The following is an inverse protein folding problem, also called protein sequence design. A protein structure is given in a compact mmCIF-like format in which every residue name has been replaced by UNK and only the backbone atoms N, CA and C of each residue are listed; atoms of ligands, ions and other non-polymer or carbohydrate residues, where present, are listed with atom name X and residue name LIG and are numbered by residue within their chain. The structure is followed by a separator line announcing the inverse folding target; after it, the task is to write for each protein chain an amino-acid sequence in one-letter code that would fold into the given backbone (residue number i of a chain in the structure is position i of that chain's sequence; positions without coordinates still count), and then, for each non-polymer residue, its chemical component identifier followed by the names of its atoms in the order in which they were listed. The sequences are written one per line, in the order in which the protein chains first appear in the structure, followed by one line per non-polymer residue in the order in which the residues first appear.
data_IF_679342074030
#
_entry.id   IF_679342074030
#
_cell.length_a   1.000
_cell.length_b   1.000
_cell.length_c   1.000
_cell.angle_alpha   90.00
_cell.angle_beta   90.00
_cell.angle_gamma   90.00
#
_symmetry.space_group_name_H-M   'P 1'
#
loop_
_entity.id
_entity.type
_entity.pdbx_description
1 polymer ?
#
# COMPACT_ATOMS: atom_id res chain seq x y z
N UNK A 1 -25.44 13.48 19.80
CA UNK A 1 -24.75 13.20 18.36
C UNK A 1 -23.66 13.87 17.96
N UNK A 2 -22.85 13.31 18.80
CA UNK A 2 -21.04 14.25 18.97
C UNK A 2 -20.33 13.13 19.30
N UNK A 3 -19.69 12.41 17.97
CA UNK A 3 -18.66 11.45 18.83
C UNK A 3 -17.20 11.07 17.59
N UNK A 4 -17.90 11.38 16.44
CA UNK A 4 -17.33 10.96 15.72
C UNK A 4 -16.56 11.94 14.89
N UNK A 5 -16.34 13.34 15.44
CA UNK A 5 -15.50 14.44 14.50
C UNK A 5 -14.12 14.37 15.83
N UNK A 6 -14.16 13.53 16.33
CA UNK A 6 -12.57 13.21 17.08
C UNK A 6 -11.28 13.00 16.60
N UNK A 7 -11.37 11.89 15.44
CA UNK A 7 -10.48 11.30 15.01
C UNK A 7 -10.48 10.95 13.39
N UNK A 8 -9.21 11.26 12.52
CA UNK A 8 -9.02 11.38 11.18
C UNK A 8 -9.19 9.93 10.99
N UNK A 9 -9.34 10.09 9.45
CA UNK A 9 -9.31 8.53 9.06
C UNK A 9 -7.75 7.65 9.21
N UNK A 10 -6.78 8.46 9.51
CA UNK A 10 -6.05 7.64 9.95
C UNK A 10 -5.70 7.22 11.24
N UNK A 11 -6.23 8.21 12.07
CA UNK A 11 -6.30 7.39 13.38
C UNK A 11 -7.73 6.53 13.77
N UNK A 12 -8.57 6.59 12.87
CA UNK A 12 -9.52 5.88 12.79
C UNK A 12 -8.84 4.14 12.58
N UNK A 13 -8.40 4.28 11.47
CA UNK A 13 -7.53 3.29 10.79
C UNK A 13 -6.11 2.26 11.82
N UNK A 14 -5.77 3.29 12.56
CA UNK A 14 -4.97 3.11 13.44
C UNK A 14 -5.55 2.22 15.02
N UNK A 15 -7.05 2.66 15.25
CA UNK A 15 -7.74 2.54 16.23
C UNK A 15 -7.85 0.97 15.96
N UNK A 16 -8.97 1.25 14.48
CA UNK A 16 -9.12 -0.77 14.45
C UNK A 16 -8.07 -1.21 14.23
N UNK A 17 -6.73 -1.42 13.71
CA UNK A 17 -5.79 -2.30 13.77
C UNK A 17 -5.46 -2.36 15.12
N UNK A 18 -5.29 -1.86 15.93
CA UNK A 18 -5.13 -1.77 17.83
C UNK A 18 -6.03 -2.83 18.07
N UNK A 19 -7.49 -2.72 17.82
CA UNK A 19 -8.40 -3.17 18.59
C UNK A 19 -8.08 -5.00 17.74
N UNK A 20 -7.99 -5.27 16.23
CA UNK A 20 -7.87 -6.26 15.82
C UNK A 20 -6.54 -7.11 16.58
N UNK A 21 -5.33 -6.39 16.21
CA UNK A 21 -3.86 -6.96 17.18
C UNK A 21 -4.35 -7.16 18.31
N UNK A 22 -5.04 -6.33 19.06
CA UNK A 22 -5.43 -7.07 20.70
C UNK A 22 -6.07 -8.72 20.11
N UNK A 23 -7.01 -8.40 19.78
CA UNK A 23 -8.07 -9.29 19.37
C UNK A 23 -7.19 -11.25 19.16
N UNK A 24 -6.06 -10.76 18.24
CA UNK A 24 -5.49 -11.84 17.11
C UNK A 24 -4.01 -12.26 18.51
N UNK A 25 -3.60 -11.49 19.31
CA UNK A 25 -2.50 -11.39 20.43
C UNK A 25 -3.50 -12.31 21.29
N UNK A 26 -4.45 -12.57 21.63
CA UNK A 26 -5.06 -13.33 22.46
C UNK A 26 -4.59 -15.17 22.44
N UNK A 27 -4.81 -15.30 21.30
CA UNK A 27 -4.37 -16.30 20.51
C UNK A 27 -3.15 -16.83 20.10
N UNK A 28 -2.00 -15.92 20.49
CA UNK A 28 -0.60 -16.59 20.43
C UNK A 28 -0.24 -16.54 21.54
N UNK A 29 1.13 -17.25 21.66
CA UNK A 29 1.63 -17.09 22.51
C UNK A 29 2.46 -15.84 23.91
N UNK A 30 2.41 -15.85 24.84
CA UNK A 30 2.78 -14.35 26.11
C UNK A 30 3.39 -13.64 25.64
N UNK A 31 4.57 -14.35 25.32
CA UNK A 31 5.99 -13.21 24.68
C UNK A 31 5.76 -12.54 23.86
N UNK A 32 5.03 -12.79 22.63
CA UNK A 32 4.65 -11.79 21.20
C UNK A 32 3.65 -10.83 21.68
N UNK A 33 3.24 -10.66 23.16
CA UNK A 33 2.53 -8.83 23.20
C UNK A 33 4.31 -8.06 23.92
N UNK A 34 5.21 -8.69 23.99
CA UNK A 34 6.31 -7.89 24.23
C UNK A 34 7.29 -7.87 23.44
N UNK A 35 7.30 -8.52 22.89
CA UNK A 35 7.53 -8.15 21.15
C UNK A 35 6.56 -7.46 20.58
N UNK A 36 5.13 -7.36 20.51
CA UNK A 36 4.96 -6.08 19.81
C UNK A 36 5.07 -4.62 20.60
N UNK A 37 5.08 -4.94 21.91
CA UNK A 37 5.36 -3.45 22.86
C UNK A 37 6.68 -3.20 22.27
N UNK A 38 7.94 -3.73 22.49
CA UNK A 38 9.05 -3.68 22.25
C UNK A 38 9.28 -2.51 20.66
N UNK A 39 8.71 -3.22 19.89
CA UNK A 39 8.60 -2.97 18.31
C UNK A 39 7.37 -1.69 18.36
N UNK A 40 6.47 -1.11 18.95
CA UNK A 40 5.41 -0.23 19.06
C UNK A 40 6.00 1.23 18.12
N UNK A 41 6.82 1.52 18.91
CA UNK A 41 7.71 3.12 18.51
C UNK A 41 8.23 2.87 17.12
N UNK A 42 8.46 1.47 16.47
CA UNK A 42 9.48 1.49 15.22
C UNK A 42 8.32 1.39 13.94
N UNK A 43 7.23 1.15 14.43
CA UNK A 43 6.16 -0.16 13.58
C UNK A 43 4.90 0.39 13.70
N UNK A 44 4.57 0.60 12.47
CA UNK A 44 2.85 1.08 11.72
C UNK A 44 1.80 -0.31 12.65
N UNK A 45 0.74 0.44 12.76
CA UNK A 45 -0.35 -0.51 13.10
C UNK A 45 -0.76 -1.78 12.34
N UNK A 46 -0.53 -1.08 11.12
CA UNK A 46 -0.96 -2.43 10.13
C UNK A 46 0.01 -3.08 9.62
N UNK A 47 1.75 -3.08 9.69
CA UNK A 47 2.94 -3.80 9.80
C UNK A 47 2.85 -4.74 11.42
N UNK A 48 2.13 -4.22 12.34
CA UNK A 48 1.82 -4.86 13.49
C UNK A 48 1.02 -6.00 13.55
N UNK A 49 -0.15 -5.37 12.51
CA UNK A 49 -1.25 -6.35 12.40
C UNK A 49 -0.80 -7.39 11.03
N UNK A 50 -0.45 -7.15 10.25
CA UNK A 50 0.61 -8.11 9.19
C UNK A 50 1.15 -9.21 9.53
N UNK A 51 1.96 -8.71 11.37
CA UNK A 51 3.00 -9.54 12.18
C UNK A 51 2.04 -10.52 12.46
N UNK A 52 0.89 -9.99 13.38
CA UNK A 52 0.02 -10.97 14.48
C UNK A 52 -0.21 -12.23 13.41
N UNK A 53 -0.79 -11.99 12.34
CA UNK A 53 -1.51 -12.90 10.81
C UNK A 53 -0.38 -13.83 10.81
N UNK A 54 0.86 -13.43 10.37
CA UNK A 54 2.54 -14.43 10.08
C UNK A 54 2.48 -15.12 11.39
N UNK A 55 2.96 -14.79 12.45
CA UNK A 55 2.56 -15.47 13.67
C UNK A 55 1.85 -16.56 14.35
N UNK A 56 0.57 -16.05 13.77
CA UNK A 56 -0.34 -17.53 13.61
C UNK A 56 -0.03 -18.50 13.05
N UNK A 57 0.18 -18.18 11.24
CA UNK A 57 0.30 -19.16 10.08
C UNK A 57 1.49 -19.99 11.35
N UNK A 58 2.72 -19.41 10.86
CA UNK A 58 3.73 -20.07 11.56
C UNK A 58 3.41 -21.03 12.78
N UNK A 59 2.84 -20.47 13.98
CA UNK A 59 2.33 -21.40 15.21
C UNK A 59 1.65 -22.22 14.69
N UNK A 60 0.41 -21.86 13.54
CA UNK A 60 -0.27 -23.11 13.20
C UNK A 60 0.42 -24.36 12.39
N UNK A 61 1.61 -24.16 11.95
CA UNK A 61 2.32 -24.82 11.03
C UNK A 61 2.96 -25.66 11.88
N UNK A 62 3.50 -25.09 13.42
CA UNK A 62 4.51 -25.75 14.30
C UNK A 62 3.66 -26.95 14.74
N UNK A 63 2.30 -26.49 15.56
CA UNK A 63 1.44 -27.38 16.01
C UNK A 63 0.87 -28.54 14.83
N UNK A 64 0.69 -28.33 13.74
CA UNK A 64 0.44 -29.21 12.57
C UNK A 64 1.19 -30.77 12.15
N UNK A 65 2.92 -29.76 11.91
CA UNK A 65 4.00 -30.12 11.64
C UNK A 65 4.87 -30.97 11.98
N UNK A 66 5.52 -30.35 13.41
CA UNK A 66 5.94 -30.88 14.45
C UNK A 66 5.81 -31.86 15.58
N UNK A 67 5.77 -33.29 14.89
CA UNK A 67 5.46 -34.34 15.72
C UNK A 67 5.13 -34.06 17.04
N UNK A 68 6.46 -33.52 18.19
CA UNK A 68 6.65 -33.15 19.45
C UNK A 68 5.43 -32.15 20.08
N UNK A 69 4.95 -31.54 19.04
CA UNK A 69 3.72 -30.40 19.56
C UNK A 69 2.50 -30.90 19.07
N UNK A 70 2.52 -31.63 18.20
CA UNK A 70 1.19 -32.11 17.68
C UNK A 70 -0.37 -31.87 18.90
N UNK A 71 -1.06 -31.40 18.54
CA UNK A 71 -2.42 -31.20 19.49
C UNK A 71 -2.26 -30.31 20.73
N UNK A 72 -0.35 -29.73 20.72
CA UNK A 72 -0.53 -28.47 21.93
C UNK A 72 -1.68 -27.44 21.23
N UNK A 73 -2.05 -26.19 22.47
CA UNK A 73 -2.71 -25.48 22.36
C UNK A 73 -1.41 -23.99 21.72
N UNK A 74 -1.85 -23.72 20.79
CA UNK A 74 -0.34 -22.18 20.33
C UNK A 74 -0.26 -21.56 21.29
N UNK A 75 -0.90 -21.09 22.00
CA UNK A 75 -0.78 -20.19 23.47
C UNK A 75 0.68 -20.98 24.66
N UNK A 76 0.23 -22.26 24.40
CA UNK A 76 1.51 -23.30 25.59
C UNK A 76 2.67 -23.15 24.84
N UNK A 77 3.10 -22.80 23.87
CA UNK A 77 4.67 -22.79 23.31
C UNK A 77 5.16 -22.16 23.99
N UNK A 78 6.32 -22.07 24.50
CA UNK A 78 7.44 -21.76 25.56
C UNK A 78 8.58 -21.44 24.60
N UNK A 79 9.04 -20.49 25.16
CA UNK A 79 10.59 -20.01 25.55
C UNK A 79 11.62 -21.39 24.78
N UNK A 80 11.34 -21.92 25.70
CA UNK A 80 12.53 -23.45 25.39
C UNK A 80 12.02 -24.11 24.52
N UNK A 81 10.42 -24.38 23.96
CA UNK A 81 10.46 -25.27 22.84
C UNK A 81 11.11 -24.34 21.74
N UNK A 82 10.83 -22.76 21.57
CA UNK A 82 11.62 -22.58 20.49
C UNK A 82 12.85 -22.61 20.45
N UNK A 83 13.80 -22.65 21.70
CA UNK A 83 14.94 -23.05 21.50
C UNK A 83 15.39 -24.16 20.85
N UNK A 84 14.93 -25.20 21.00
CA UNK A 84 14.72 -26.18 20.32
C UNK A 84 14.29 -26.38 18.74
N UNK A 85 14.18 -25.50 18.39
CA UNK A 85 13.87 -25.24 16.96
C UNK A 85 15.52 -25.42 16.35
N UNK A 86 15.63 -26.24 15.18
CA UNK A 86 16.64 -26.08 14.35
C UNK A 86 16.34 -25.09 12.52
N UNK A 87 17.46 -25.24 12.13
CA UNK A 87 17.68 -24.90 10.81
C UNK A 87 16.12 -25.53 9.79
N UNK A 88 15.98 -26.72 9.77
CA UNK A 88 15.53 -28.07 9.16
C UNK A 88 13.99 -27.11 9.04
N UNK A 89 13.31 -27.22 10.46
CA UNK A 89 11.90 -26.77 11.10
C UNK A 89 11.92 -25.79 10.01
N UNK A 90 12.12 -24.48 10.14
CA UNK A 90 12.31 -22.95 9.45
C UNK A 90 12.28 -23.07 8.15
N UNK A 91 12.87 -24.49 7.45
CA UNK A 91 13.13 -24.55 5.93
C UNK A 91 11.69 -25.63 5.55
N UNK A 92 11.56 -26.15 6.26
CA UNK A 92 9.98 -26.77 6.46
C UNK A 92 8.77 -25.88 6.49
N UNK A 93 8.92 -25.07 7.02
CA UNK A 93 7.97 -23.89 7.82
C UNK A 93 8.18 -23.11 5.74
N UNK A 94 9.06 -22.99 5.21
CA UNK A 94 9.78 -22.02 3.95
C UNK A 94 8.81 -23.00 3.16
N UNK A 95 9.06 -24.12 2.86
CA UNK A 95 8.20 -25.28 2.30
C UNK A 95 6.65 -25.08 2.13
N UNK A 96 6.46 -25.01 3.39
CA UNK A 96 4.66 -25.13 3.94
C UNK A 96 4.13 -23.65 3.14
N UNK A 97 5.01 -22.62 3.57
CA UNK A 97 4.58 -21.55 2.69
C UNK A 97 4.14 -21.46 1.51
N UNK A 98 4.81 -22.32 0.44
CA UNK A 98 4.41 -22.39 -0.77
C UNK A 98 3.13 -22.65 -1.20
N UNK A 99 2.28 -23.51 -0.21
CA UNK A 99 1.15 -23.71 -0.44
C UNK A 99 0.78 -24.86 1.28
N UNK A 100 -0.21 -23.98 1.63
CA UNK A 100 -1.29 -24.55 3.13
C UNK A 100 -2.55 -24.42 2.93
N UNK A 101 -3.00 -25.05 3.42
CA UNK A 101 -4.79 -25.26 3.69
C UNK A 101 -4.61 -24.36 5.16
N UNK A 102 -5.19 -23.17 5.58
CA UNK A 102 -5.68 -22.58 6.51
C UNK A 102 -6.85 -23.39 7.24
N UNK A 103 -6.34 -23.87 8.73
CA UNK A 103 -7.30 -24.43 9.30
C UNK A 103 -8.66 -24.04 9.64
N UNK A 104 -8.17 -22.86 10.06
CA UNK A 104 -9.64 -22.16 10.52
C UNK A 104 -10.44 -21.77 9.44
N UNK A 105 -10.51 -21.74 8.48
CA UNK A 105 -11.12 -21.23 7.14
C UNK A 105 -11.46 -22.45 5.86
N UNK A 106 -10.54 -23.45 6.44
CA UNK A 106 -10.52 -24.57 4.92
C UNK A 106 -9.94 -24.20 3.62
N UNK A 107 -9.38 -22.94 3.47
CA UNK A 107 -8.86 -21.85 2.31
C UNK A 107 -7.69 -22.57 1.69
N UNK A 108 -7.54 -22.79 0.76
CA UNK A 108 -5.98 -23.43 0.13
C UNK A 108 -5.49 -21.83 -0.19
N UNK A 109 -4.08 -21.80 0.38
CA UNK A 109 -3.45 -20.40 0.29
C UNK A 109 -2.05 -21.13 -0.88
N UNK A 110 -1.99 -20.22 -2.03
CA UNK A 110 -0.64 -20.11 -2.66
C UNK A 110 -0.06 -18.96 -2.57
N UNK A 111 1.38 -18.91 -1.84
CA UNK A 111 2.09 -17.57 -1.60
C UNK A 111 3.21 -17.58 -2.75
N UNK A 112 2.70 -16.11 -3.31
CA UNK A 112 4.73 -15.57 -3.55
C UNK A 112 5.54 -15.54 -3.42
N UNK A 113 6.43 -15.64 -4.22
CA UNK A 113 8.19 -15.56 -3.58
C UNK A 113 8.37 -14.51 -2.27
N UNK A 114 7.75 -13.34 -2.86
CA UNK A 114 7.47 -12.63 -1.84
C UNK A 114 6.99 -12.28 -0.46
N UNK A 115 6.00 -13.07 -0.89
CA UNK A 115 4.85 -13.16 0.55
C UNK A 115 5.79 -14.28 0.80
N UNK A 116 6.24 -15.37 0.25
CA UNK A 116 7.12 -16.25 1.96
C UNK A 116 7.81 -15.27 2.30
N UNK A 117 8.90 -14.54 1.30
CA UNK A 117 10.20 -13.91 2.20
C UNK A 117 9.43 -13.02 3.30
N UNK A 118 8.45 -12.16 3.00
CA UNK A 118 7.74 -11.24 4.27
C UNK A 118 7.70 -11.86 5.34
N UNK A 119 7.51 -12.86 5.17
CA UNK A 119 6.23 -14.35 6.14
C UNK A 119 7.62 -14.58 7.09
N UNK A 120 8.43 -14.90 6.32
CA UNK A 120 9.81 -15.73 6.88
C UNK A 120 10.50 -14.32 7.62
N UNK A 121 11.17 -13.32 7.20
CA UNK A 121 11.07 -11.87 7.86
C UNK A 121 10.22 -11.65 8.57
N UNK A 122 8.90 -11.74 9.29
CA UNK A 122 8.38 -11.60 10.22
C UNK A 122 9.13 -12.84 11.53
N UNK A 123 9.23 -13.79 11.26
CA UNK A 123 9.85 -14.39 12.12
C UNK A 123 11.39 -14.46 12.80
N UNK A 124 11.98 -14.39 11.67
CA UNK A 124 13.14 -13.66 11.69
C UNK A 124 13.90 -12.20 12.90
N UNK A 125 12.45 -11.26 12.66
CA UNK A 125 12.40 -10.43 13.33
C UNK A 125 11.85 -10.90 15.37
N UNK A 126 10.95 -11.78 15.12
CA UNK A 126 10.67 -12.15 16.36
C UNK A 126 11.82 -12.46 17.11
N UNK A 127 12.70 -13.86 16.49
CA UNK A 127 13.82 -14.71 17.08
C UNK A 127 14.60 -13.34 17.34
N UNK A 128 15.31 -12.35 16.36
CA UNK A 128 16.11 -11.63 16.50
C UNK A 128 15.77 -10.66 18.12
N UNK A 129 14.59 -9.81 17.65
CA UNK A 129 14.03 -9.86 19.28
C UNK A 129 14.22 -10.77 20.51
N UNK A 130 13.60 -12.04 20.70
CA UNK A 130 13.99 -12.87 21.63
C UNK A 130 15.43 -13.14 21.92
N UNK A 131 15.78 -13.16 21.10
CA UNK A 131 17.48 -13.40 21.14
C UNK A 131 18.22 -11.93 22.38
N UNK A 132 17.97 -11.05 21.18
CA UNK A 132 18.83 -9.90 21.42
C UNK A 132 18.36 -9.53 22.89
N UNK A 133 17.05 -9.97 23.56
CA UNK A 133 16.49 -9.69 25.05
C UNK A 133 17.13 -10.61 25.90
N UNK A 134 17.95 -11.87 25.25
CA UNK A 134 18.43 -13.34 25.93
C UNK A 134 17.45 -14.01 26.53
N UNK A 135 16.55 -14.17 26.04
CA UNK A 135 15.09 -14.70 26.17
C UNK A 135 15.33 -16.00 25.29
N UNK A 136 16.30 -16.44 24.20
CA UNK A 136 16.53 -17.51 23.55
C UNK A 136 18.20 -17.62 23.21
N UNK A 137 18.63 -18.72 23.06
CA UNK A 137 20.41 -18.56 23.06
C UNK A 137 20.73 -19.01 21.68
N UNK A 138 19.53 -19.03 20.83
CA UNK A 138 19.61 -19.15 19.64
C UNK A 138 18.85 -18.74 18.78
N UNK A 139 19.35 -17.83 17.12
CA UNK A 139 18.66 -17.17 16.33
C UNK A 139 18.59 -17.67 14.80
N UNK A 140 18.25 -19.39 14.94
CA UNK A 140 18.17 -20.09 14.08
C UNK A 140 17.12 -19.72 12.23
N UNK A 141 16.15 -18.97 12.66
CA UNK A 141 15.98 -18.50 11.38
C UNK A 141 16.87 -17.20 10.67
N UNK A 142 17.65 -17.06 11.32
CA UNK A 142 18.74 -15.78 10.49
C UNK A 142 19.79 -16.81 9.88
N UNK A 143 19.83 -18.22 9.56
CA UNK A 143 19.97 -19.04 8.86
C UNK A 143 19.68 -19.34 7.34
N UNK A 144 18.36 -18.82 7.87
CA UNK A 144 17.36 -19.47 6.54
C UNK A 144 17.74 -18.70 5.24
N UNK A 145 17.85 -19.82 3.90
CA UNK A 145 17.98 -18.99 3.13
C UNK A 145 17.12 -17.98 2.35
N UNK A 146 16.90 -16.72 2.23
CA UNK A 146 15.50 -16.07 1.54
C UNK A 146 15.39 -16.13 0.14
N UNK A 147 13.93 -16.57 -0.28
CA UNK A 147 13.54 -16.62 -1.71
C UNK A 147 14.26 -15.62 -2.74
N UNK A 148 14.56 -15.92 -3.93
CA UNK A 148 15.28 -14.80 -4.85
C UNK A 148 13.75 -14.06 -5.18
N UNK A 149 14.00 -13.10 -4.99
CA UNK A 149 12.32 -11.89 -5.95
C UNK A 149 12.81 -11.78 -7.25
N UNK A 150 12.42 -12.16 -8.15
CA UNK A 150 12.92 -11.93 -9.35
C UNK A 150 12.07 -10.11 -9.78
N UNK A 151 13.41 -9.57 -10.22
CA UNK A 151 12.64 -8.09 -10.49
C UNK A 151 11.93 -8.54 -11.86
N UNK A 152 10.68 -7.57 -11.30
CA UNK A 152 9.43 -7.43 -12.22
C UNK A 152 9.73 -6.32 -12.95
N UNK A 153 9.21 -6.31 -14.45
CA UNK A 153 9.25 -4.94 -15.66
C UNK A 153 8.40 -4.36 -14.94
N UNK A 154 8.71 -2.37 -14.77
CA UNK A 154 8.17 -1.61 -14.59
C UNK A 154 6.86 -1.20 -15.21
N UNK A 155 5.85 -1.70 -14.79
CA UNK A 155 4.73 -1.46 -15.77
C UNK A 155 4.12 -0.09 -15.61
N UNK A 156 4.10 0.99 -16.52
CA UNK A 156 3.49 2.18 -16.55
C UNK A 156 2.86 2.77 -17.84
N UNK A 157 2.00 3.64 -17.88
CA UNK A 157 1.46 3.95 -18.70
C UNK A 157 2.16 5.10 -19.14
N UNK A 158 2.14 5.21 -20.94
CA UNK A 158 2.56 6.37 -21.52
C UNK A 158 1.96 7.76 -21.52
N UNK A 159 2.25 8.64 -21.86
CA UNK A 159 1.85 9.96 -21.78
C UNK A 159 0.84 9.83 -22.92
N UNK A 160 0.33 8.97 -24.10
CA UNK A 160 -1.12 9.28 -24.96
C UNK A 160 -1.91 8.16 -23.97
N UNK A 161 -1.08 7.11 -23.57
CA UNK A 161 -2.18 6.30 -22.78
C UNK A 161 -2.41 6.78 -21.22
N UNK A 162 -2.41 7.92 -20.94
CA UNK A 162 -2.74 8.60 -20.05
C UNK A 162 -3.67 9.83 -20.47
N UNK A 163 -3.48 10.86 -21.20
CA UNK A 163 -4.41 11.54 -22.39
C UNK A 163 -5.92 10.67 -22.33
N UNK A 164 -5.76 9.25 -23.15
CA UNK A 164 -6.68 8.38 -23.71
C UNK A 164 -7.27 7.97 -22.46
N UNK A 165 -6.73 7.55 -21.26
CA UNK A 165 -7.32 7.02 -20.12
C UNK A 165 -8.05 8.40 -19.27
N UNK A 166 -7.88 9.85 -19.28
CA UNK A 166 -8.56 10.79 -19.01
C UNK A 166 -9.77 10.97 -19.73
N UNK A 167 -9.21 11.33 -21.49
CA UNK A 167 -10.36 11.32 -22.01
C UNK A 167 -12.05 10.53 -21.99
N UNK A 168 -10.98 8.95 -22.24
CA UNK A 168 -11.88 7.83 -21.99
C UNK A 168 -12.75 8.00 -20.87
N UNK A 169 -12.65 8.39 -19.80
CA UNK A 169 -13.30 8.57 -18.69
C UNK A 169 -14.35 9.52 -18.67
N UNK A 170 -14.29 10.80 -19.50
CA UNK A 170 -15.17 11.93 -19.54
C UNK A 170 -16.21 11.51 -20.81
N UNK A 171 -15.38 10.63 -21.87
CA UNK A 171 -16.46 10.34 -23.05
C UNK A 171 -17.15 8.76 -23.11
N UNK A 172 -16.87 8.10 -22.55
CA UNK A 172 -16.99 6.62 -22.18
C UNK A 172 -19.17 6.71 -22.14
N UNK A 173 -19.40 7.56 -21.04
CA UNK A 173 -20.65 7.32 -20.92
C UNK A 173 -22.02 7.30 -21.90
N UNK A 174 -21.62 8.08 -23.08
CA UNK A 174 -22.13 8.15 -24.51
C UNK A 174 -22.34 6.14 -24.84
N UNK A 175 -21.39 5.57 -24.41
CA UNK A 175 -21.27 4.16 -25.27
C UNK A 175 -21.96 2.87 -23.98
N UNK A 176 -22.07 3.62 -23.23
CA UNK A 176 -22.39 2.67 -21.97
C UNK A 176 -24.36 2.36 -21.95
N UNK A 177 -24.53 1.05 -21.52
CA UNK A 177 -26.27 0.65 -21.80
C UNK A 177 -26.99 1.87 -20.78
N UNK A 178 -28.11 2.19 -20.88
CA UNK A 178 -28.87 3.16 -20.14
C UNK A 178 -28.57 3.01 -18.29
N UNK A 179 -28.70 1.66 -18.32
CA UNK A 179 -28.51 1.25 -16.79
C UNK A 179 -27.34 1.76 -16.33
N UNK A 180 -26.49 1.51 -16.74
CA UNK A 180 -24.75 1.99 -16.37
C UNK A 180 -25.03 3.64 -16.84
N UNK A 181 -25.55 3.78 -18.00
CA UNK A 181 -25.41 5.38 -17.76
C UNK A 181 -25.46 6.32 -16.71
N UNK A 182 -26.88 5.64 -16.07
CA UNK A 182 -27.53 6.31 -15.06
C UNK A 182 -26.19 6.40 -13.96
N UNK A 183 -25.57 5.58 -13.71
CA UNK A 183 -24.26 5.35 -12.32
C UNK A 183 -23.50 6.22 -13.06
N UNK A 184 -22.62 6.19 -14.24
CA UNK A 184 -21.99 7.01 -14.68
C UNK A 184 -22.16 8.65 -14.38
N UNK A 185 -23.16 8.70 -14.85
CA UNK A 185 -23.59 10.02 -14.57
C UNK A 185 -23.30 11.02 -12.93
N UNK A 186 -23.51 10.24 -12.38
CA UNK A 186 -23.24 10.78 -11.12
C UNK A 186 -21.68 10.08 -10.54
N UNK A 187 -21.01 9.40 -11.13
CA UNK A 187 -19.29 9.11 -10.64
C UNK A 187 -18.73 9.48 -11.44
N UNK A 188 -18.72 10.07 -12.69
CA UNK A 188 -17.67 10.78 -13.66
C UNK A 188 -16.67 11.79 -13.29
N UNK A 189 -17.50 13.00 -12.71
CA UNK A 189 -16.73 14.23 -12.24
C UNK A 189 -15.62 13.87 -10.87
N UNK A 190 -16.10 12.67 -10.14
CA UNK A 190 -15.49 11.95 -8.83
C UNK A 190 -14.62 11.44 -9.71
N UNK A 191 -14.32 10.41 -10.71
CA UNK A 191 -13.96 9.40 -11.03
C UNK A 191 -12.44 9.85 -12.06
N UNK A 192 -13.22 10.78 -12.33
CA UNK A 192 -12.37 11.75 -13.09
C UNK A 192 -11.09 12.46 -11.98
N UNK A 193 -11.97 12.90 -11.42
CA UNK A 193 -11.12 13.93 -10.22
C UNK A 193 -10.15 13.38 -9.35
N UNK A 194 -10.12 11.94 -9.07
CA UNK A 194 -9.62 11.13 -8.29
C UNK A 194 -8.12 10.21 -9.10
N UNK A 195 -8.31 10.40 -10.78
CA UNK A 195 -7.57 10.09 -11.74
C UNK A 195 -6.42 11.08 -11.72
N UNK A 196 -7.17 12.30 -12.59
CA UNK A 196 -6.37 13.13 -12.77
C UNK A 196 -5.30 13.42 -11.57
N UNK A 197 -6.07 14.05 -10.20
CA UNK A 197 -5.24 13.76 -9.28
C UNK A 197 -4.25 12.82 -8.29
N UNK A 198 -3.89 11.50 -9.02
CA UNK A 198 -3.16 10.64 -8.56
C UNK A 198 -2.03 10.31 -9.53
N UNK A 199 -2.69 11.11 -10.73
CA UNK A 199 -1.42 10.94 -12.03
C UNK A 199 -0.70 12.26 -11.94
N UNK A 200 -1.48 12.92 -11.10
CA UNK A 200 -0.90 15.04 -11.21
C UNK A 200 0.23 15.31 -10.50
N UNK A 201 -0.12 14.24 -9.18
CA UNK A 201 0.58 14.32 -7.80
C UNK A 201 1.69 13.29 -7.04
N UNK A 202 1.02 11.93 -8.17
CA UNK A 202 1.83 10.79 -7.48
C UNK A 202 1.12 10.62 -5.88
N UNK A 203 0.45 11.02 -5.37
CA UNK A 203 -0.49 10.74 -4.15
C UNK A 203 -0.54 9.16 -3.87
N UNK A 204 -0.30 8.94 -2.64
CA UNK A 204 -0.74 7.27 -2.83
C UNK A 204 -1.69 7.11 -2.23
N UNK A 205 -2.71 6.06 -2.60
CA UNK A 205 -4.03 6.11 -2.79
C UNK A 205 -4.85 6.22 -1.35
N UNK A 206 -4.02 5.76 -0.14
CA UNK A 206 -4.55 6.17 1.63
C UNK A 206 -4.28 7.64 1.48
N UNK A 207 -3.39 8.27 0.67
CA UNK A 207 -3.31 10.01 1.13
C UNK A 207 -4.59 10.39 0.25
N UNK A 208 -4.58 10.08 -0.74
CA UNK A 208 -5.57 10.41 -1.66
C UNK A 208 -7.17 9.88 -1.11
N UNK A 209 -7.63 8.75 -0.38
CA UNK A 209 -8.90 8.66 -0.12
C UNK A 209 -8.88 9.12 1.44
N UNK A 210 -8.15 9.54 2.27
CA UNK A 210 -7.52 10.01 3.25
C UNK A 210 -7.96 11.57 3.90
N UNK A 211 -8.74 12.58 2.50
CA UNK A 211 -8.20 14.01 2.06
C UNK A 211 -9.37 14.38 2.39
N UNK A 212 -9.28 15.32 3.77
CA UNK A 212 -10.69 16.36 3.68
C UNK A 212 -10.74 17.74 3.16
N UNK A 213 -11.72 18.15 3.19
CA UNK A 213 -11.90 19.72 2.43
C UNK A 213 -10.72 20.39 2.99
N UNK A 214 -10.73 20.56 4.13
CA UNK A 214 -9.96 21.50 4.94
C UNK A 214 -8.52 20.79 4.40
N UNK A 215 -8.24 19.58 3.84
CA UNK A 215 -6.96 19.48 3.18
C UNK A 215 -6.66 19.55 1.38
N UNK A 216 -7.37 20.57 0.79
CA UNK A 216 -7.54 20.31 -0.27
C UNK A 216 -7.55 22.32 -0.42
N UNK A 217 -6.26 22.96 -0.52
CA UNK A 217 -6.39 24.09 -0.81
C UNK A 217 -6.14 24.90 -2.67
N UNK A 218 -7.83 24.85 -2.72
CA UNK A 218 -7.70 25.39 -4.36
C UNK A 218 -7.28 26.61 -4.74
N UNK A 219 -6.90 27.63 -3.79
CA UNK A 219 -6.57 28.67 -3.86
C UNK A 219 -5.03 28.20 -3.87
N UNK A 220 -4.33 27.56 -4.04
CA UNK A 220 -2.91 27.53 -3.60
C UNK A 220 -2.50 26.25 -4.20
N UNK A 221 -3.36 25.72 -5.23
CA UNK A 221 -2.92 24.70 -5.97
C UNK A 221 -2.66 23.37 -5.10
N UNK A 222 -2.85 23.25 -3.87
CA UNK A 222 -2.11 22.12 -2.92
C UNK A 222 -3.15 21.15 -1.96
N UNK A 223 -2.48 20.00 -2.12
CA UNK A 223 -3.06 18.96 -0.67
C UNK A 223 -2.16 19.08 -0.03
N UNK A 224 -2.78 18.84 1.40
CA UNK A 224 -2.28 18.76 2.21
C UNK A 224 -1.95 17.30 2.79
N UNK A 225 -0.97 16.61 3.00
CA UNK A 225 -1.03 14.80 3.19
C UNK A 225 0.19 14.42 4.65
N UNK A 226 -0.65 13.36 5.23
CA UNK A 226 0.26 13.11 6.46
C UNK A 226 0.81 11.89 5.77
N UNK A 227 1.94 11.72 5.77
CA UNK A 227 2.96 10.53 5.47
C UNK A 227 3.31 9.94 6.64
N UNK A 228 4.22 8.86 6.64
CA UNK A 228 4.55 7.55 7.93
C UNK A 228 5.79 8.37 8.68
N UNK A 229 5.42 8.41 9.88
CA UNK A 229 6.25 9.08 11.08
C UNK A 229 5.20 10.39 11.16
N UNK A 230 3.88 10.59 10.58
CA UNK A 230 3.30 11.90 11.32
C UNK A 230 3.39 13.18 10.35
N UNK A 231 4.58 12.78 9.54
CA UNK A 231 5.30 14.39 8.94
C UNK A 231 4.04 14.70 7.56
N UNK A 232 3.09 16.05 8.02
CA UNK A 232 2.98 16.87 6.96
C UNK A 232 3.44 17.05 5.90
N UNK A 233 2.72 17.08 4.96
CA UNK A 233 3.42 17.62 3.29
C UNK A 233 2.24 18.28 2.62
N UNK A 234 2.60 19.57 2.04
CA UNK A 234 1.95 20.17 1.11
C UNK A 234 2.32 19.72 -0.28
N UNK A 235 1.57 18.90 -1.00
CA UNK A 235 1.94 17.82 -2.09
C UNK A 235 0.81 19.15 -3.69
N UNK A 236 1.89 19.95 -4.03
CA UNK A 236 1.16 21.00 -5.36
C UNK A 236 0.67 20.07 -6.64
N UNK A 237 -0.60 20.58 -7.29
CA UNK A 237 -1.04 20.17 -8.41
C UNK A 237 -0.80 21.28 -9.48
N UNK A 238 -1.29 21.01 -11.01
CA UNK A 238 -1.77 22.13 -11.88
C UNK A 238 -2.91 22.16 -12.24
N UNK A 239 -2.97 23.29 -13.39
CA UNK A 239 -4.46 23.57 -13.34
C UNK A 239 -5.53 22.42 -13.79
N UNK A 240 -4.93 21.29 -14.62
CA UNK A 240 -5.82 20.28 -15.54
C UNK A 240 -6.23 19.29 -13.59
N UNK A 241 -5.47 19.03 -12.73
CA UNK A 241 -6.09 18.51 -11.82
C UNK A 241 -7.10 19.79 -10.64
N UNK A 242 -6.57 21.05 -10.93
CA UNK A 242 -7.66 22.10 -10.33
C UNK A 242 -8.84 21.74 -10.90
N UNK A 243 -9.33 21.97 -12.04
CA UNK A 243 -10.08 21.93 -12.76
C UNK A 243 -11.26 20.48 -12.34
N UNK A 244 -10.55 19.50 -12.39
CA UNK A 244 -11.24 18.12 -12.58
C UNK A 244 -11.44 18.41 -10.66
N UNK A 245 -11.04 18.73 -9.82
CA UNK A 245 -11.45 18.83 -8.25
C UNK A 245 -12.28 19.84 -8.07
N UNK A 246 -12.53 21.02 -8.70
CA UNK A 246 -13.03 22.37 -8.75
C UNK A 246 -14.77 21.48 -9.16
N UNK A 247 -14.85 20.80 -10.33
CA UNK A 247 -15.89 20.64 -11.24
C UNK A 247 -16.50 19.44 -9.86
N UNK A 248 -15.48 18.56 -9.40
CA UNK A 248 -16.45 17.27 -8.56
C UNK A 248 -16.60 18.04 -7.07
N UNK A 249 -16.20 19.14 -6.49
CA UNK A 249 -16.73 19.91 -5.54
C UNK A 249 -17.97 20.55 -6.06
N UNK A 250 -18.34 20.87 -6.84
CA UNK A 250 -19.72 21.60 -7.52
C UNK A 250 -20.38 20.59 -6.86
N UNK A 251 -20.49 19.50 -7.04
CA UNK A 251 -21.54 18.26 -7.50
C UNK A 251 -21.18 17.44 -5.92
N UNK A 252 -20.34 17.31 -5.40
CA UNK A 252 -20.22 16.80 -3.97
C UNK A 252 -20.90 18.00 -3.07
N UNK A 253 -20.62 19.15 -3.34
CA UNK A 253 -21.72 19.76 -2.11
C UNK A 253 -23.20 19.78 -2.05
N UNK A 254 -23.84 18.91 -3.34
CA UNK A 254 -25.37 18.18 -3.25
C UNK A 254 -25.39 17.08 -3.09
N UNK A 255 -24.29 16.41 -2.54
CA UNK A 255 -24.64 14.53 -1.85
C UNK A 255 -24.65 15.58 -0.30
N UNK A 256 -25.69 14.69 0.27
CA UNK A 256 -25.83 14.80 1.75
C UNK A 256 -25.09 12.95 2.02
N UNK A 257 -23.74 14.03 3.02
CA UNK A 257 -22.89 12.62 3.42
C UNK A 257 -24.07 11.66 4.23
N UNK A 258 -23.55 10.57 4.71
CA UNK A 258 -23.67 9.60 5.96
C UNK A 258 -23.40 10.27 7.06
N UNK A 259 -23.75 10.10 8.62
CA UNK A 259 -23.32 10.68 9.42
C UNK A 259 -21.59 9.96 9.75
N UNK A 260 -20.93 11.01 9.97
CA UNK A 260 -19.17 10.42 10.42
C UNK A 260 -18.74 10.44 8.93
N UNK A 261 -19.07 11.08 7.78
CA UNK A 261 -18.73 10.87 6.48
C UNK A 261 -18.58 12.36 6.00
N UNK A 262 -19.18 13.13 7.18
CA UNK A 262 -18.54 14.88 6.38
C UNK A 262 -17.85 15.72 5.64
N UNK A 263 -16.83 15.07 6.26
CA UNK A 263 -15.47 15.62 6.28
C UNK A 263 -14.80 15.18 4.70
N UNK A 264 -15.08 14.13 4.70
CA UNK A 264 -14.32 13.56 3.90
C UNK A 264 -14.42 14.18 2.27
N UNK A 265 -13.17 14.48 2.15
CA UNK A 265 -13.10 14.81 0.16
C UNK A 265 -13.89 14.36 -0.75
N UNK A 266 -13.27 13.05 -1.05
CA UNK A 266 -14.31 11.90 -1.95
C UNK A 266 -15.05 10.98 -1.24
N UNK A 267 -16.13 10.84 -1.92
CA UNK A 267 -17.55 10.09 -1.51
C UNK A 267 -17.88 9.08 -2.76
N UNK A 268 -18.06 7.72 -2.01
CA UNK A 268 -18.64 6.59 -2.80
C UNK A 268 -19.82 7.14 -2.96
N UNK A 269 -20.96 6.30 -4.04
CA UNK A 269 -22.10 6.30 -4.43
C UNK A 269 -23.22 5.87 -2.86
N UNK A 270 -22.61 5.44 -1.65
CA UNK A 270 -23.40 5.32 -0.32
C UNK A 270 -22.87 6.35 0.57
N UNK A 271 -22.41 7.48 -0.14
CA UNK A 271 -22.41 8.95 0.97
C UNK A 271 -21.54 8.57 1.38
N UNK A 272 -20.50 7.21 2.07
CA UNK A 272 -19.37 7.90 2.61
C UNK A 272 -17.87 8.03 2.21
N UNK A 273 -16.86 8.22 2.72
CA UNK A 273 -15.53 8.35 2.24
C UNK A 273 -15.15 7.25 1.62
N UNK A 274 -14.78 7.31 0.17
CA UNK A 274 -14.75 6.27 -0.58
C UNK A 274 -13.73 5.37 -0.08
N UNK A 275 -13.20 4.16 -0.39
CA UNK A 275 -12.48 2.81 0.24
C UNK A 275 -11.25 3.02 -0.70
N UNK A 276 -10.14 2.36 -0.14
CA UNK A 276 -8.72 1.92 -1.54
C UNK A 276 -9.22 1.16 -2.06
N UNK A 277 -10.34 0.16 -1.65
CA UNK A 277 -10.81 -0.72 -3.05
C UNK A 277 -11.46 -0.48 -3.74
N UNK A 278 -12.19 0.98 -3.37
CA UNK A 278 -13.00 1.43 -4.59
C UNK A 278 -12.50 1.68 -5.36
N UNK A 279 -11.49 2.69 -5.27
CA UNK A 279 -10.37 3.78 -6.07
C UNK A 279 -9.30 2.71 -6.68
N UNK A 280 -9.19 1.18 -6.08
CA UNK A 280 -8.35 0.23 -6.91
C UNK A 280 -9.37 -0.49 -8.20
N UNK A 281 -10.77 -0.31 -7.97
CA UNK A 281 -11.19 -1.20 -8.58
C UNK A 281 -11.96 -0.05 -9.62
N UNK A 282 -11.66 1.08 -9.87
CA UNK A 282 -12.11 2.56 -10.31
C UNK A 282 -10.75 2.08 -11.53
N UNK A 283 -9.26 2.85 -10.60
CA UNK A 283 -8.77 2.48 -11.54
C UNK A 283 -8.28 0.88 -12.43
N UNK A 284 -8.43 -0.01 -12.19
CA UNK A 284 -9.10 -1.13 -13.18
C UNK A 284 -9.70 -0.88 -14.02
N UNK A 285 -11.41 -0.43 -13.95
CA UNK A 285 -11.95 -0.32 -14.26
C UNK A 285 -11.83 0.46 -16.09
N UNK A 286 -11.01 1.68 -15.70
CA UNK A 286 -10.80 2.26 -17.18
C UNK A 286 -9.57 2.07 -17.42
N UNK A 287 -8.51 1.38 -16.88
CA UNK A 287 -7.17 1.14 -17.26
C UNK A 287 -7.57 -0.14 -18.24
N UNK A 288 -8.16 -1.16 -18.44
CA UNK A 288 -8.27 -1.77 -18.50
C UNK A 288 -8.99 -1.86 -19.80
N UNK A 289 -9.47 -0.81 -20.51
CA UNK A 289 -9.98 -0.37 -21.37
C UNK A 289 -9.31 0.33 -22.52
N UNK A 290 -8.12 0.87 -22.14
CA UNK A 290 -7.27 1.93 -22.54
C UNK A 290 -5.47 0.97 -22.87
N UNK A 291 -5.93 0.71 -21.84
CA UNK A 291 -3.97 -0.34 -21.67
C UNK A 291 -4.62 -1.90 -21.33
N UNK A 292 -5.37 -2.49 -22.53
CA UNK A 292 -5.65 -3.66 -22.09
C UNK A 292 -4.45 -4.56 -21.55
N UNK A 293 -3.49 -4.85 -22.15
CA UNK A 293 -2.19 -5.23 -22.25
C UNK A 293 -1.47 -5.39 -20.74
N UNK A 294 -1.96 -4.43 -20.21
CA UNK A 294 -0.81 -3.76 -18.97
C UNK A 294 -2.01 -3.82 -17.36
N UNK A 295 -1.56 -4.23 -16.62
CA UNK A 295 -2.23 -4.41 -14.94
C UNK A 295 -2.07 -3.37 -14.86
N UNK A 296 -2.64 -1.87 -14.99
CA UNK A 296 -2.60 -1.18 -14.05
C UNK A 296 -3.40 -0.61 -12.65
N UNK A 297 -2.33 -0.49 -11.70
CA UNK A 297 -3.50 -0.10 -10.25
C UNK A 297 -2.71 1.30 -9.66
N UNK A 298 -3.31 1.59 -8.84
CA UNK A 298 -2.97 2.90 -8.25
C UNK A 298 -1.62 3.45 -8.07
N UNK A 299 -0.59 2.28 -7.71
CA UNK A 299 0.50 2.54 -7.19
C UNK A 299 1.30 2.42 -8.85
N UNK A 300 1.03 2.35 -9.82
CA UNK A 300 1.28 2.09 -10.67
C UNK A 300 1.33 3.33 -11.62
N UNK A 301 -0.22 4.36 -11.21
CA UNK A 301 -0.18 5.37 -11.55
C UNK A 301 0.52 6.50 -11.17
N UNK A 302 1.41 6.08 -9.66
CA UNK A 302 2.15 7.14 -9.31
C UNK A 302 3.23 6.47 -9.74
N UNK A 303 3.65 5.28 -10.39
CA UNK A 303 4.94 5.04 -11.01
C UNK A 303 4.64 6.07 -12.58
N UNK A 304 3.99 5.57 -12.63
CA UNK A 304 3.51 6.96 -14.48
C UNK A 304 3.90 8.51 -14.21
N UNK A 305 3.45 9.17 -12.86
CA UNK A 305 3.80 10.26 -12.37
C UNK A 305 4.72 10.66 -12.27
N UNK A 306 5.74 9.91 -11.37
CA UNK A 306 7.08 9.75 -11.08
C UNK A 306 8.54 9.19 -12.34
N UNK A 307 7.70 8.23 -13.12
CA UNK A 307 8.46 8.62 -14.51
C UNK A 307 8.91 9.56 -15.74
N UNK A 308 7.19 10.09 -15.56
CA UNK A 308 6.94 11.48 -16.58
C UNK A 308 7.42 12.59 -15.94
N UNK A 309 7.58 13.05 -14.34
CA UNK A 309 8.44 14.01 -13.72
C UNK A 309 9.97 14.30 -13.86
N UNK A 310 10.56 12.46 -13.77
CA UNK A 310 11.82 12.57 -14.04
C UNK A 310 12.55 12.84 -15.43
N UNK A 311 11.05 12.27 -16.46
CA UNK A 311 11.41 12.27 -18.10
C UNK A 311 11.33 13.80 -17.94
N UNK A 312 10.83 14.43 -17.13
CA UNK A 312 10.73 16.05 -17.83
C UNK A 312 12.14 17.08 -16.74
N UNK A 313 12.16 17.01 -15.50
CA UNK A 313 12.76 17.72 -15.05
C UNK A 313 14.48 16.95 -15.30
N UNK A 314 14.79 15.52 -15.27
CA UNK A 314 15.89 15.24 -15.22
C UNK A 314 16.58 15.08 -13.42
N UNK A 315 16.32 15.37 -12.33
CA UNK A 315 16.31 15.54 -11.26
C UNK A 315 15.56 14.44 -10.34
N UNK A 316 16.28 13.77 -9.67
CA UNK A 316 15.67 12.74 -9.40
C UNK A 316 15.54 12.66 -7.96
N UNK A 317 16.27 13.46 -7.48
CA UNK A 317 16.05 14.22 -5.82
C UNK A 317 14.54 15.44 -5.51
N UNK A 318 14.24 15.79 -6.88
CA UNK A 318 13.12 16.16 -6.90
C UNK A 318 11.85 15.16 -6.79
N UNK A 319 11.91 14.16 -7.88
CA UNK A 319 10.94 12.93 -7.89
C UNK A 319 10.92 12.19 -6.49
N UNK A 320 12.04 12.22 -5.82
CA UNK A 320 12.20 11.55 -4.66
C UNK A 320 11.36 12.45 -3.49
N UNK A 321 11.77 13.74 -3.70
CA UNK A 321 11.06 14.89 -2.40
C UNK A 321 9.59 14.37 -2.30
N UNK A 322 8.83 14.90 -4.08
CA UNK A 322 7.69 14.96 -4.06
C UNK A 322 6.75 13.73 -3.69
N UNK A 323 7.44 12.53 -4.36
CA UNK A 323 6.80 11.40 -4.00
C UNK A 323 6.82 10.83 -2.60
N UNK A 324 7.76 11.49 -1.71
CA UNK A 324 8.36 11.04 -0.52
C UNK A 324 8.79 9.89 -0.54
N UNK A 325 9.93 10.07 -0.89
CA UNK A 325 10.89 8.43 -0.82
C UNK A 325 11.55 8.39 0.26
N UNK A 326 11.86 7.91 1.45
CA UNK A 326 13.46 8.51 2.17
C UNK A 326 14.41 7.77 1.81
N UNK A 327 14.71 7.34 1.05
CA UNK A 327 15.93 7.13 0.05
C UNK A 327 15.49 6.98 -1.11
N UNK A 328 16.46 7.98 -2.07
CA UNK A 328 16.31 8.06 -3.50
C UNK A 328 16.93 6.83 -4.44
N UNK A 329 17.50 6.08 -3.83
CA UNK A 329 18.21 4.24 -4.40
C UNK A 329 16.53 3.92 -4.42
N UNK A 330 15.74 4.06 -4.15
CA UNK A 330 13.89 3.60 -4.31
C UNK A 330 13.86 4.51 -5.59
N UNK A 331 13.95 5.36 -5.16
CA UNK A 331 13.56 6.38 -6.69
C UNK A 331 14.22 6.00 -7.63
N UNK A 332 15.96 6.25 -8.09
CA UNK A 332 16.58 5.50 -9.18
C UNK A 332 15.90 4.25 -9.42
N UNK A 333 15.75 3.38 -8.69
CA UNK A 333 15.11 1.51 -9.32
C UNK A 333 14.21 1.58 -10.02
N UNK A 334 13.11 2.63 -9.90
CA UNK A 334 11.64 2.71 -10.26
C UNK A 334 11.29 3.53 -11.24
N UNK A 335 12.13 5.05 -11.97
CA UNK A 335 11.95 6.43 -12.57
C UNK A 335 13.12 6.51 -13.41
N UNK A 336 14.78 6.34 -12.43
CA UNK A 336 15.35 6.37 -13.34
C UNK A 336 16.43 5.33 -14.00
N UNK A 337 15.20 4.13 -14.53
CA UNK A 337 15.66 3.19 -15.87
C UNK A 337 16.14 3.91 -17.09
N UNK A 338 17.15 4.27 -17.05
CA UNK A 338 18.12 5.14 -17.88
C UNK A 338 17.27 4.50 -19.30
N UNK A 339 16.63 5.69 -19.58
CA UNK A 339 16.03 5.64 -21.08
C UNK A 339 17.52 5.75 -22.01
N UNK A 340 18.08 4.36 -23.35
CA UNK A 340 18.31 4.65 -24.79
C UNK A 340 18.26 5.94 -24.69
N UNK A 341 17.78 6.58 -24.53
CA UNK A 341 17.70 8.09 -25.15
C UNK A 341 18.05 9.19 -23.93
N UNK A 342 17.74 8.97 -22.74
CA UNK A 342 18.43 9.16 -21.55
C UNK A 342 20.17 9.10 -22.43
N UNK A 343 20.48 7.87 -22.55
CA UNK A 343 21.88 7.68 -22.70
C UNK A 343 22.12 9.03 -23.90
N UNK A 344 21.88 8.67 -24.93
CA UNK A 344 21.87 9.19 -26.45
C UNK A 344 22.30 10.91 -25.63
N UNK A 345 21.05 11.50 -24.65
CA UNK A 345 21.17 13.16 -24.61
C UNK A 345 22.66 13.25 -23.98
N UNK A 346 23.34 12.50 -23.35
CA UNK A 346 24.88 12.55 -22.92
C UNK A 346 25.78 12.66 -23.47
N UNK A 347 25.34 12.56 -24.77
CA UNK A 347 26.59 12.71 -25.91
C UNK A 347 27.42 13.48 -25.81
N UNK A 348 26.59 14.91 -25.89
CA UNK A 348 27.11 15.94 -26.57
C UNK A 348 26.89 16.92 -25.07
N UNK A 349 27.13 16.63 -23.94
CA UNK A 349 26.88 17.62 -22.57
C UNK A 349 28.21 17.97 -22.21
N UNK A 350 29.22 17.41 -22.51
CA UNK A 350 30.49 17.41 -22.14
C UNK A 350 31.13 17.73 -23.40
N UNK A 351 31.60 19.28 -23.26
CA UNK A 351 32.49 19.99 -24.18
C UNK A 351 33.50 20.35 -23.88
N UNK A 352 34.57 19.58 -24.49
CA UNK A 352 36.13 19.54 -23.94
C UNK A 352 36.75 20.65 -24.70
N UNK A 353 36.30 21.44 -25.71
CA UNK A 353 37.11 22.79 -25.98
C UNK A 353 36.34 24.01 -25.99
N UNK A 354 36.30 25.15 -25.65
CA UNK A 354 35.24 26.42 -25.70
C UNK A 354 35.38 26.75 -27.18
#
# INVERSE_FOLDING_TARGET
MASFDRFTYHDQLEIENTQKIRLLLTDLPPYIKDFFRGRELSTSTKTRLSYSYDFKVFFTFLIQNNPAWKNRRIQDISLSDLNQLTLSDFEEFQEYLKVYTDPATGTLIKNSAGGIARKISTVRSLFTYLYRHDMISRNEPSKVEMPKIAEKDIIRLEPDEVAELLDYVESCGATLTPHRQKYYKKTVARDLAILTLLLGTGLRVSECVGLNFDDVDLKNDGVRVTRKGGKEMTVYFGDEVHDALENYLTIRDEIQEVPGHERAFFLSMQRKRISVDAVENLVKKYAKVVAPAKHITVHKLRSTYGSNLYAETNDIYLVADVLGHNDVNTTKRHYAALSEEHRKSARNKVVLRE
#
